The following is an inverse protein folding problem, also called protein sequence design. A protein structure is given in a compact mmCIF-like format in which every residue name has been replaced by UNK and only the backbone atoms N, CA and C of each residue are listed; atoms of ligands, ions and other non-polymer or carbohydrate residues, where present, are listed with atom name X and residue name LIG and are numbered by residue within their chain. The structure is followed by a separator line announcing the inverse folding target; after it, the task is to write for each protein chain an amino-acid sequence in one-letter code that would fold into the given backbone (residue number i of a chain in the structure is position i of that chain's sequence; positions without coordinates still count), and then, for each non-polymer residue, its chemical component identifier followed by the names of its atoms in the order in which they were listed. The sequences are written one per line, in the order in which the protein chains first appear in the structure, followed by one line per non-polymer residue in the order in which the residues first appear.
data_IF_754518863013
#
_entry.id   IF_754518863013
#
_cell.length_a   1.000
_cell.length_b   1.000
_cell.length_c   1.000
_cell.angle_alpha   90.00
_cell.angle_beta   90.00
_cell.angle_gamma   90.00
#
_symmetry.space_group_name_H-M   'P 1'
#
loop_
_entity.id
_entity.type
_entity.pdbx_description
1 polymer ?
#
# COMPACT_ATOMS: atom_id res chain seq x y z
N UNK A 1 -41.31 1.97 40.08
CA UNK A 1 -40.62 0.69 40.00
C UNK A 1 -39.35 1.09 39.66
N UNK A 2 -38.41 1.24 40.53
CA UNK A 2 -37.10 2.16 40.84
C UNK A 2 -36.38 0.85 41.01
N UNK A 3 -35.48 0.23 39.20
CA UNK A 3 -34.23 -0.53 39.85
C UNK A 3 -33.04 0.16 39.61
N UNK A 4 -32.35 -0.35 40.72
CA UNK A 4 -30.96 0.12 41.40
C UNK A 4 -29.85 -0.88 40.65
N UNK A 5 -28.73 -0.26 39.60
CA UNK A 5 -27.88 -0.80 39.38
C UNK A 5 -27.26 -0.92 39.82
N UNK A 6 -26.46 -2.47 40.50
CA UNK A 6 -24.94 -2.60 40.96
C UNK A 6 -23.91 -2.07 40.22
N UNK A 7 -23.09 -1.93 41.48
CA UNK A 7 -21.75 -1.22 41.40
C UNK A 7 -20.91 -2.50 41.71
N UNK A 8 -20.11 -2.39 40.56
CA UNK A 8 -19.10 -3.84 40.94
C UNK A 8 -17.86 -3.37 40.95
N UNK A 9 -17.53 -3.98 42.41
CA UNK A 9 -15.96 -3.63 43.16
C UNK A 9 -15.02 -4.32 42.51
N UNK A 10 -14.45 -3.40 42.53
CA UNK A 10 -12.91 -3.06 41.85
C UNK A 10 -11.66 -4.13 42.58
N UNK A 11 -11.24 -5.21 42.67
CA UNK A 11 -10.73 -6.24 43.06
C UNK A 11 -8.91 -5.58 42.87
N UNK A 12 -8.35 -4.94 43.64
CA UNK A 12 -6.87 -4.61 43.56
C UNK A 12 -6.22 -6.22 43.21
N UNK A 13 -5.50 -6.29 42.12
CA UNK A 13 -4.31 -7.21 41.23
C UNK A 13 -3.09 -6.92 42.78
N UNK A 14 -3.12 -7.66 43.65
CA UNK A 14 -2.11 -7.73 44.79
C UNK A 14 -0.75 -8.63 43.69
N UNK A 15 0.11 -8.22 42.93
CA UNK A 15 1.00 -8.95 42.29
C UNK A 15 2.15 -9.27 43.46
N UNK A 16 1.82 -10.27 44.05
CA UNK A 16 3.36 -10.07 44.94
C UNK A 16 4.18 -11.49 44.28
N UNK A 17 5.08 -10.97 43.52
CA UNK A 17 5.98 -12.32 43.16
C UNK A 17 7.43 -11.60 43.75
N UNK A 18 8.15 -12.83 43.76
CA UNK A 18 9.88 -12.91 44.40
C UNK A 18 10.63 -12.24 43.47
N UNK A 19 11.00 -10.80 43.79
CA UNK A 19 12.05 -10.08 43.07
C UNK A 19 13.64 -10.73 43.50
N UNK A 20 13.91 -10.84 42.21
CA UNK A 20 15.08 -11.55 41.39
C UNK A 20 16.26 -11.08 42.24
N UNK A 21 17.03 -11.95 42.77
CA UNK A 21 18.24 -11.98 43.65
C UNK A 21 19.49 -11.07 42.62
N UNK A 22 19.74 -10.06 42.74
CA UNK A 22 20.87 -9.06 42.42
C UNK A 22 22.07 -9.98 43.26
N UNK A 23 23.09 -10.52 42.45
CA UNK A 23 24.51 -10.64 42.55
C UNK A 23 25.53 -9.43 43.24
N UNK A 24 25.09 -9.83 44.94
CA UNK A 24 26.03 -9.15 45.45
C UNK A 24 27.67 -9.20 45.21
N UNK A 25 28.06 -8.59 44.20
CA UNK A 25 29.83 -8.97 43.98
C UNK A 25 30.30 -8.21 45.37
N UNK A 26 31.32 -8.48 45.89
CA UNK A 26 31.93 -7.84 46.71
C UNK A 26 32.99 -6.83 46.08
N UNK A 27 33.15 -5.70 46.91
CA UNK A 27 34.48 -4.96 46.53
C UNK A 27 35.58 -5.28 47.45
N UNK A 28 36.90 -5.78 46.41
CA UNK A 28 38.14 -5.80 47.47
C UNK A 28 38.66 -4.11 46.61
N UNK A 29 38.43 -3.34 47.51
CA UNK A 29 39.52 -2.16 47.12
C UNK A 29 41.27 -2.33 47.99
N UNK A 30 41.91 -2.68 47.03
CA UNK A 30 43.38 -2.88 47.54
C UNK A 30 44.15 -1.62 46.44
N UNK A 31 44.79 -0.88 47.27
CA UNK A 31 45.01 0.02 46.89
C UNK A 31 46.69 -0.16 46.25
N UNK A 32 46.50 -0.25 44.67
CA UNK A 32 47.81 -0.39 43.59
C UNK A 32 47.88 1.06 43.50
N UNK A 33 48.78 1.55 44.12
CA UNK A 33 49.86 2.42 43.90
C UNK A 33 51.13 2.28 42.65
N UNK A 34 50.18 2.26 41.73
CA UNK A 34 51.05 2.09 40.32
C UNK A 34 51.37 3.69 40.12
N UNK A 35 52.83 3.35 39.72
CA UNK A 35 54.08 4.54 39.45
C UNK A 35 53.30 5.34 37.71
N UNK A 36 52.62 5.97 37.74
CA UNK A 36 52.54 6.70 36.66
C UNK A 36 53.82 7.17 35.80
N UNK A 37 54.57 6.68 35.27
CA UNK A 37 55.84 7.01 34.24
C UNK A 37 54.90 8.16 33.20
N UNK A 38 55.67 8.99 33.43
CA UNK A 38 55.46 10.41 32.62
C UNK A 38 55.57 9.98 31.17
N UNK A 39 53.91 9.41 30.30
CA UNK A 39 54.43 9.17 29.18
C UNK A 39 54.63 10.54 28.56
N UNK A 40 55.69 10.69 27.66
CA UNK A 40 56.47 11.49 26.49
C UNK A 40 54.83 12.41 25.95
N UNK A 41 54.78 13.50 25.86
CA UNK A 41 53.53 14.26 25.15
C UNK A 41 53.57 14.01 23.51
N UNK A 42 54.68 13.51 23.06
CA UNK A 42 54.26 12.97 21.66
C UNK A 42 53.54 11.69 21.75
N UNK A 43 54.01 10.83 22.34
CA UNK A 43 53.39 9.44 22.72
C UNK A 43 51.62 9.51 22.97
N UNK A 44 51.60 10.49 23.93
CA UNK A 44 49.90 10.37 24.14
C UNK A 44 49.26 11.44 22.84
N UNK A 45 49.73 12.37 22.05
CA UNK A 45 49.25 12.93 20.75
C UNK A 45 48.83 11.62 19.65
N UNK A 46 49.74 10.71 19.66
CA UNK A 46 49.89 9.90 18.98
C UNK A 46 48.72 8.76 19.12
N UNK A 47 48.66 8.43 20.40
CA UNK A 47 47.47 7.33 21.14
C UNK A 47 46.16 8.47 20.62
N UNK A 48 45.89 9.70 21.28
CA UNK A 48 45.02 10.84 20.87
C UNK A 48 44.17 10.29 19.18
N UNK A 49 45.44 10.78 18.58
CA UNK A 49 45.19 10.25 16.99
C UNK A 49 44.85 9.57 16.59
N UNK A 50 44.92 8.05 17.06
CA UNK A 50 44.68 6.84 16.85
C UNK A 50 43.22 6.46 17.44
N UNK A 51 43.20 6.61 18.37
CA UNK A 51 41.98 6.52 18.82
C UNK A 51 40.64 7.57 18.30
N UNK A 52 40.94 8.58 17.19
CA UNK A 52 39.71 9.54 16.52
C UNK A 52 39.87 8.47 15.14
N UNK A 53 41.29 8.09 14.19
CA UNK A 53 40.95 7.80 13.62
C UNK A 53 39.89 5.85 13.49
N UNK A 54 40.14 5.74 14.53
CA UNK A 54 39.55 4.53 14.61
C UNK A 54 38.02 4.32 15.08
N UNK A 55 37.31 5.69 15.78
CA UNK A 55 36.52 5.89 16.09
C UNK A 55 35.31 6.81 14.21
N UNK A 56 36.13 7.08 13.99
CA UNK A 56 35.37 7.75 12.56
C UNK A 56 35.85 6.33 11.84
N UNK A 57 36.47 5.24 11.13
CA UNK A 57 36.28 3.99 10.75
C UNK A 57 35.02 3.16 11.40
N UNK A 58 34.96 3.15 12.95
CA UNK A 58 33.98 2.86 13.49
C UNK A 58 32.52 3.05 13.05
N UNK A 59 32.52 4.68 12.88
CA UNK A 59 31.20 5.62 12.28
C UNK A 59 30.91 5.01 11.16
N UNK A 60 31.81 5.15 10.03
CA UNK A 60 31.65 5.19 8.81
C UNK A 60 31.42 3.51 8.39
N UNK A 61 31.37 2.79 9.28
CA UNK A 61 31.35 1.53 8.66
C UNK A 61 29.78 1.14 9.12
N UNK A 62 29.34 1.64 10.61
CA UNK A 62 28.11 1.73 10.53
C UNK A 62 27.26 2.60 10.14
N UNK A 63 27.52 3.72 9.36
CA UNK A 63 26.82 4.82 8.74
C UNK A 63 26.83 3.84 7.74
N UNK A 64 27.69 3.31 6.86
CA UNK A 64 27.32 2.30 5.69
C UNK A 64 26.36 1.40 5.81
N UNK A 65 26.23 0.43 6.64
CA UNK A 65 25.52 -0.14 6.73
C UNK A 65 23.80 0.22 7.03
N UNK A 66 23.38 1.61 7.19
CA UNK A 66 22.30 2.12 7.44
C UNK A 66 21.50 2.93 6.34
N UNK A 67 22.16 3.01 5.02
CA UNK A 67 21.72 4.29 4.39
C UNK A 67 21.56 3.00 2.56
N UNK A 68 22.55 1.87 2.57
CA UNK A 68 22.75 1.72 1.41
C UNK A 68 22.12 0.35 1.01
N UNK A 69 21.05 -0.61 1.60
CA UNK A 69 20.24 -1.51 1.15
C UNK A 69 19.12 -1.21 0.74
N UNK A 70 18.47 -0.35 1.05
CA UNK A 70 16.74 0.32 1.32
C UNK A 70 16.60 0.04 -0.24
N UNK A 71 17.88 1.63 -0.70
CA UNK A 71 17.22 1.89 -1.82
C UNK A 71 17.31 1.19 -3.12
N UNK A 72 18.83 0.16 -2.79
CA UNK A 72 19.08 -0.70 -4.03
C UNK A 72 17.47 -2.04 -3.81
N UNK A 73 17.00 -2.36 -2.78
CA UNK A 73 15.96 -2.97 -3.08
C UNK A 73 14.65 -2.73 -3.52
N UNK A 74 14.49 -0.99 -3.35
CA UNK A 74 13.26 -0.17 -3.79
C UNK A 74 13.70 -0.28 -5.21
N UNK A 75 14.82 0.04 -5.80
CA UNK A 75 14.65 0.75 -7.13
C UNK A 75 14.38 -0.76 -7.85
N UNK A 76 14.72 -1.73 -7.00
CA UNK A 76 14.74 -2.82 -8.02
C UNK A 76 13.41 -3.66 -8.40
N UNK A 77 12.29 -3.19 -7.14
CA UNK A 77 10.98 -3.34 -6.92
C UNK A 77 10.59 -2.56 -7.99
N UNK A 78 10.58 -1.34 -8.34
CA UNK A 78 10.21 -0.25 -9.18
C UNK A 78 10.64 -0.64 -10.50
N UNK A 79 11.99 -1.17 -10.71
CA UNK A 79 12.71 -1.88 -12.02
C UNK A 79 11.71 -3.04 -12.15
N UNK A 80 11.13 -3.89 -11.42
CA UNK A 80 10.13 -4.74 -11.79
C UNK A 80 9.67 -4.30 -13.23
N UNK A 81 8.83 -3.36 -13.02
CA UNK A 81 7.62 -2.61 -13.99
C UNK A 81 7.88 -3.36 -15.01
N UNK A 82 6.33 -4.03 -16.08
CA UNK A 82 6.60 -4.52 -17.02
C UNK A 82 6.95 -3.18 -18.28
N UNK A 83 8.49 -3.78 -18.88
CA UNK A 83 8.75 -3.13 -20.45
C UNK A 83 7.84 -3.07 -21.00
N UNK A 84 7.25 -2.21 -21.98
CA UNK A 84 6.36 -2.71 -23.37
C UNK A 84 6.69 -4.06 -24.28
N UNK A 85 6.16 -4.87 -24.45
CA UNK A 85 6.34 -5.78 -25.29
C UNK A 85 7.06 -7.30 -24.59
N UNK A 86 7.07 -6.63 -23.15
CA UNK A 86 7.47 -8.14 -22.30
C UNK A 86 6.32 -8.72 -21.65
N UNK A 87 5.53 -7.87 -21.25
CA UNK A 87 3.96 -8.70 -20.78
C UNK A 87 3.46 -9.52 -22.09
N UNK A 88 2.15 -10.88 -21.64
CA UNK A 88 1.90 -11.72 -22.62
C UNK A 88 0.83 -10.95 -23.84
N UNK A 89 0.67 -11.77 -24.89
CA UNK A 89 -0.24 -10.70 -25.75
C UNK A 89 -1.64 -10.15 -25.69
N UNK A 90 -1.97 -9.04 -26.06
CA UNK A 90 -3.30 -8.84 -25.27
C UNK A 90 -2.93 -8.12 -24.31
N UNK A 91 -2.38 -8.40 -23.17
CA UNK A 91 -2.11 -7.53 -22.07
C UNK A 91 -1.39 -6.40 -21.90
N UNK A 92 -1.42 -5.78 -21.18
CA UNK A 92 -1.30 -4.22 -21.12
C UNK A 92 -1.33 -2.96 -19.85
N UNK A 93 -0.37 -2.49 -19.42
CA UNK A 93 -0.60 -1.72 -18.12
C UNK A 93 -1.50 -0.92 -18.22
N UNK A 94 -2.32 -0.74 -17.59
CA UNK A 94 -3.40 0.21 -16.98
C UNK A 94 -2.97 1.49 -16.41
N UNK A 95 -2.71 0.93 -15.31
CA UNK A 95 -2.12 1.77 -13.88
C UNK A 95 -0.40 1.48 -13.56
N UNK A 96 0.03 2.53 -13.49
CA UNK A 96 1.35 1.78 -12.42
C UNK A 96 2.01 3.00 -11.10
N UNK A 97 1.81 2.49 -9.95
CA UNK A 97 2.13 3.43 -8.62
C UNK A 97 3.15 2.75 -7.70
N UNK A 98 3.80 4.02 -8.07
CA UNK A 98 5.15 4.08 -6.93
C UNK A 98 5.10 4.01 -5.47
N UNK A 99 5.68 3.27 -4.86
CA UNK A 99 5.32 3.78 -3.21
C UNK A 99 6.76 3.72 -2.39
N UNK A 100 7.15 3.94 -1.51
CA UNK A 100 8.47 3.86 -0.92
C UNK A 100 9.00 2.67 -1.11
N UNK A 101 8.24 0.99 -0.71
CA UNK A 101 8.96 0.11 -0.58
C UNK A 101 7.89 -1.07 -1.41
N UNK A 102 7.29 -0.21 -2.61
CA UNK A 102 6.31 -0.62 -3.61
C UNK A 102 5.80 -0.68 -5.16
N UNK A 103 5.61 -1.21 -5.23
CA UNK A 103 5.13 -0.91 -6.83
C UNK A 103 3.90 -1.99 -6.89
N UNK A 104 3.03 -1.19 -7.48
CA UNK A 104 1.35 -1.79 -7.63
C UNK A 104 1.46 -1.30 -9.63
N UNK A 105 0.84 -2.79 -10.12
CA UNK A 105 0.47 -2.91 -11.15
C UNK A 105 -1.10 -3.45 -11.51
N UNK A 106 -1.78 -2.43 -12.35
CA UNK A 106 -2.98 -3.04 -12.48
C UNK A 106 -2.83 -3.27 -14.52
N UNK A 107 -3.03 -4.59 -14.95
CA UNK A 107 -3.00 -5.26 -15.78
C UNK A 107 -3.82 -5.64 -16.62
N UNK A 108 -4.23 -5.13 -17.63
CA UNK A 108 -5.84 -5.11 -18.43
C UNK A 108 -5.57 -6.37 -19.74
N UNK A 109 -6.20 -7.27 -19.99
CA UNK A 109 -6.04 -8.28 -21.03
C UNK A 109 -6.80 -8.16 -22.18
N UNK A 110 -6.74 -8.71 -23.16
CA UNK A 110 -7.62 -8.54 -23.97
C UNK A 110 -9.23 -7.79 -23.73
N UNK A 111 -9.92 -7.16 -24.89
CA UNK A 111 -11.24 -6.97 -24.72
C UNK A 111 -11.83 -8.41 -24.95
N UNK A 112 -12.74 -8.16 -24.37
CA UNK A 112 -14.21 -9.13 -24.26
C UNK A 112 -14.43 -9.42 -26.36
N UNK A 113 -14.85 -10.77 -26.59
CA UNK A 113 -15.29 -10.90 -28.19
C UNK A 113 -16.61 -10.42 -28.19
N UNK A 114 -17.57 -10.60 -26.43
CA UNK A 114 -18.77 -10.72 -26.18
C UNK A 114 -18.83 -9.35 -25.41
N UNK A 115 -20.78 -8.61 -25.02
CA UNK A 115 -20.51 -7.53 -24.45
C UNK A 115 -20.93 -7.89 -23.16
N UNK A 116 -20.80 -9.37 -22.72
CA UNK A 116 -21.48 -10.22 -21.14
C UNK A 116 -20.39 -10.48 -20.51
N UNK A 117 -19.16 -10.76 -20.81
CA UNK A 117 -18.36 -10.96 -20.49
C UNK A 117 -17.17 -9.59 -19.79
N UNK A 118 -16.78 -10.18 -18.31
CA UNK A 118 -15.71 -8.92 -17.88
C UNK A 118 -14.69 -9.16 -18.20
N UNK A 119 -14.06 -8.06 -18.86
CA UNK A 119 -12.61 -7.79 -19.28
C UNK A 119 -11.20 -8.31 -17.98
N UNK A 120 -10.57 -9.06 -18.60
CA UNK A 120 -9.57 -9.69 -17.69
C UNK A 120 -8.71 -8.60 -16.87
N UNK A 121 -8.99 -8.65 -15.60
CA UNK A 121 -7.56 -7.95 -15.28
C UNK A 121 -6.71 -8.54 -13.76
N UNK A 122 -5.63 -8.31 -14.04
CA UNK A 122 -4.35 -8.38 -12.94
C UNK A 122 -4.04 -7.27 -12.25
N UNK A 123 -4.01 -7.83 -11.03
CA UNK A 123 -3.56 -7.02 -9.85
C UNK A 123 -2.16 -7.19 -9.92
N UNK A 124 -0.88 -6.63 -9.49
CA UNK A 124 -0.29 -7.46 -9.63
C UNK A 124 0.78 -6.16 -8.16
N UNK A 125 1.47 -6.54 -7.16
CA UNK A 125 2.48 -5.95 -6.26
C UNK A 125 3.50 -6.19 -5.97
N UNK A 126 4.78 -5.68 -6.18
CA UNK A 126 5.99 -5.97 -6.21
C UNK A 126 6.76 -4.96 -4.91
N UNK A 127 6.62 -5.73 -3.94
CA UNK A 127 7.36 -5.36 -2.50
C UNK A 127 8.72 -5.65 -2.27
N UNK A 128 9.33 -4.55 -1.60
CA UNK A 128 10.96 -4.66 -1.29
C UNK A 128 10.29 -5.25 0.55
N UNK A 129 11.18 -5.87 0.76
CA UNK A 129 11.02 -6.91 2.31
C UNK A 129 12.29 -7.04 2.88
N UNK A 130 13.55 -6.41 2.10
CA UNK A 130 14.82 -6.32 2.32
C UNK A 130 15.33 -7.74 3.09
N UNK A 131 15.26 -7.67 4.34
CA UNK A 131 16.13 -9.33 4.70
C UNK A 131 14.99 -10.24 5.27
N UNK A 132 13.92 -9.78 5.29
CA UNK A 132 12.82 -10.74 5.81
C UNK A 132 11.42 -10.96 4.64
N UNK A 133 12.31 -11.35 3.39
CA UNK A 133 11.21 -10.81 2.35
C UNK A 133 10.86 -12.88 2.32
N UNK A 134 11.83 -13.97 2.74
CA UNK A 134 11.35 -15.07 3.01
C UNK A 134 9.95 -15.46 4.21
N UNK A 135 10.38 -14.32 5.08
CA UNK A 135 9.15 -14.78 6.12
C UNK A 135 7.89 -14.29 5.37
N UNK A 136 8.04 -13.21 5.19
CA UNK A 136 6.81 -12.37 4.25
C UNK A 136 6.28 -13.49 3.34
N UNK A 137 6.57 -14.32 2.60
CA UNK A 137 6.22 -15.46 1.67
C UNK A 137 5.57 -16.28 2.62
N UNK A 138 6.50 -16.89 3.57
CA UNK A 138 6.06 -18.10 4.33
C UNK A 138 4.77 -17.87 5.13
N UNK A 139 4.60 -16.60 5.50
CA UNK A 139 3.44 -16.32 6.35
C UNK A 139 2.33 -16.21 5.91
N UNK A 140 2.01 -15.54 4.76
CA UNK A 140 1.25 -15.26 3.82
C UNK A 140 0.85 -16.41 3.37
N UNK A 141 2.06 -17.51 2.66
CA UNK A 141 1.66 -19.35 2.47
C UNK A 141 0.86 -19.89 3.70
N UNK A 142 0.95 -19.37 4.76
CA UNK A 142 0.88 -20.10 5.82
C UNK A 142 -0.61 -19.17 6.20
N UNK A 143 -0.90 -18.02 6.20
CA UNK A 143 -1.97 -17.49 6.18
C UNK A 143 -3.56 -18.03 4.90
N UNK A 144 -2.97 -18.13 3.55
CA UNK A 144 -3.48 -18.55 2.35
C UNK A 144 -4.33 -19.85 2.90
N UNK A 145 -3.31 -21.00 3.57
CA UNK A 145 -4.03 -22.16 4.01
C UNK A 145 -4.70 -22.65 5.18
N UNK A 146 -4.32 -21.37 6.35
CA UNK A 146 -5.46 -21.27 7.40
C UNK A 146 -6.80 -20.84 7.01
N UNK A 147 -7.24 -20.10 5.95
CA UNK A 147 -8.46 -19.61 5.57
C UNK A 147 -8.88 -20.85 4.37
N UNK A 148 -8.02 -21.69 4.40
CA UNK A 148 -9.18 -23.41 3.58
C UNK A 148 -8.80 -23.39 2.08
N UNK A 149 -7.34 -22.17 1.55
CA UNK A 149 -7.09 -22.53 0.37
C UNK A 149 -6.20 -23.49 -0.22
N UNK A 150 -6.04 -23.89 -1.27
CA UNK A 150 -5.53 -25.07 -1.75
C UNK A 150 -3.92 -24.56 -2.12
N UNK A 151 -3.15 -24.63 -1.14
CA UNK A 151 -1.70 -24.00 -1.55
C UNK A 151 -0.65 -25.23 -2.01
N UNK A 152 -0.35 -24.64 -3.16
CA UNK A 152 1.22 -24.99 -3.85
C UNK A 152 1.72 -24.60 -3.83
N UNK A 153 3.32 -25.21 -3.32
CA UNK A 153 4.66 -24.85 -3.67
C UNK A 153 5.64 -24.63 -4.82
N UNK A 154 5.57 -23.13 -5.40
CA UNK A 154 6.15 -22.56 -6.68
C UNK A 154 8.07 -22.82 -6.27
N UNK A 155 8.41 -24.13 -7.25
CA UNK A 155 10.29 -23.92 -7.19
C UNK A 155 10.43 -23.44 -8.51
N UNK A 156 9.38 -23.47 -9.65
CA UNK A 156 9.60 -22.88 -10.84
C UNK A 156 9.73 -21.13 -10.80
N UNK A 157 8.90 -20.74 -9.92
CA UNK A 157 9.46 -19.09 -9.36
C UNK A 157 9.87 -18.68 -8.68
N UNK A 158 11.03 -17.21 -8.93
CA UNK A 158 11.92 -17.42 -8.19
C UNK A 158 12.80 -17.86 -7.21
N UNK A 159 12.88 -17.39 -6.46
CA UNK A 159 14.10 -18.11 -4.91
C UNK A 159 13.01 -18.84 -3.88
N UNK A 160 11.72 -18.73 -4.05
CA UNK A 160 10.50 -18.99 -3.25
C UNK A 160 9.29 -19.03 -3.70
N UNK A 161 8.07 -19.09 -3.56
CA UNK A 161 7.01 -18.98 -3.92
C UNK A 161 6.02 -20.24 -3.82
N UNK A 162 4.66 -19.68 -4.26
CA UNK A 162 3.35 -20.49 -3.95
C UNK A 162 2.40 -20.15 -4.95
N UNK A 163 1.34 -20.82 -5.56
CA UNK A 163 -0.10 -20.43 -5.51
C UNK A 163 -1.05 -20.91 -4.25
N UNK A 164 -2.56 -20.16 -4.35
CA UNK A 164 -3.15 -20.30 -3.39
C UNK A 164 -4.60 -20.46 -4.46
N UNK A 165 -5.43 -21.64 -4.43
CA UNK A 165 -6.52 -21.53 -5.23
C UNK A 165 -7.98 -21.30 -4.15
N UNK A 166 -8.59 -20.68 -4.13
CA UNK A 166 -10.08 -20.38 -3.52
C UNK A 166 -11.23 -21.73 -4.14
N UNK A 167 -11.91 -21.67 -3.67
CA UNK A 167 -13.21 -22.47 -3.95
C UNK A 167 -13.87 -21.57 -5.28
N UNK A 168 -13.09 -20.58 -5.46
CA UNK A 168 -13.96 -19.94 -6.86
C UNK A 168 -13.30 -20.20 -8.01
N UNK A 169 -11.88 -21.05 -7.98
CA UNK A 169 -11.09 -20.99 -8.70
C UNK A 169 -10.13 -20.19 -8.71
N UNK A 170 -10.28 -18.56 -8.45
CA UNK A 170 -9.25 -17.49 -8.57
C UNK A 170 -8.17 -18.02 -7.97
N UNK A 171 -6.90 -17.80 -8.93
CA UNK A 171 -5.51 -18.17 -8.48
C UNK A 171 -4.98 -17.09 -7.91
N UNK A 172 -4.41 -17.09 -6.61
CA UNK A 172 -3.66 -15.87 -6.12
C UNK A 172 -1.68 -16.77 -6.17
N UNK A 173 -1.08 -15.94 -6.48
CA UNK A 173 0.42 -16.72 -6.97
C UNK A 173 1.53 -15.47 -6.14
N UNK A 174 2.30 -16.10 -5.12
CA UNK A 174 3.35 -15.08 -4.36
C UNK A 174 4.70 -15.85 -4.61
N UNK A 175 5.19 -15.25 -4.96
CA UNK A 175 6.86 -15.52 -4.95
C UNK A 175 7.85 -14.38 -5.14
N UNK A 176 9.37 -14.77 -4.27
CA UNK A 176 10.55 -13.56 -3.92
C UNK A 176 11.35 -13.78 -5.23
N UNK A 177 12.19 -12.96 -5.14
CA UNK A 177 13.60 -12.97 -5.55
C UNK A 177 14.09 -12.00 -5.23
N UNK A 178 15.33 -12.62 -4.54
CA UNK A 178 15.78 -12.32 -3.61
C UNK A 178 15.17 -11.64 -1.96
N UNK A 179 15.17 -10.16 -2.31
CA UNK A 179 14.70 -9.18 -1.19
C UNK A 179 12.95 -8.29 -1.88
N UNK A 180 12.89 -9.00 -3.02
CA UNK A 180 11.53 -8.65 -3.36
C UNK A 180 10.63 -9.70 -3.73
N UNK A 181 9.34 -9.33 -2.98
CA UNK A 181 8.23 -10.39 -2.93
C UNK A 181 7.28 -9.50 -4.35
N UNK A 182 6.61 -10.40 -4.88
CA UNK A 182 5.78 -10.62 -5.98
C UNK A 182 4.58 -11.02 -5.43
N UNK A 183 3.53 -10.48 -5.83
CA UNK A 183 1.99 -11.32 -5.34
C UNK A 183 1.19 -10.65 -6.44
N UNK A 184 0.59 -11.88 -6.97
CA UNK A 184 -0.28 -11.70 -8.63
C UNK A 184 -1.55 -11.97 -8.10
N UNK A 185 -2.70 -11.62 -8.41
CA UNK A 185 -4.44 -11.73 -8.22
C UNK A 185 -5.41 -11.91 -9.35
N UNK A 186 -5.79 -12.15 -9.91
CA UNK A 186 -6.71 -12.02 -11.00
C UNK A 186 -8.16 -11.60 -10.38
N UNK A 187 -8.93 -10.98 -11.34
CA UNK A 187 -10.38 -10.47 -11.41
C UNK A 187 -10.51 -10.97 -12.59
N UNK A 188 -12.44 -10.21 -13.18
CA UNK A 188 -12.90 -10.37 -14.39
C UNK A 188 -12.79 -12.00 -14.74
N UNK A 189 -12.97 -11.89 -16.41
CA UNK A 189 -12.18 -13.13 -16.93
C UNK A 189 -10.93 -13.43 -17.43
N UNK A 190 -10.23 -13.22 -16.42
CA UNK A 190 -8.66 -13.88 -15.99
C UNK A 190 -8.60 -15.01 -15.51
N UNK A 191 -7.68 -16.21 -16.25
CA UNK A 191 -7.62 -17.51 -16.22
C UNK A 191 -6.64 -17.50 -15.42
N UNK A 192 -6.48 -18.98 -14.59
CA UNK A 192 -5.20 -18.74 -13.92
C UNK A 192 -4.07 -19.53 -14.97
N UNK A 193 -3.77 -19.66 -16.51
CA UNK A 193 -2.85 -18.98 -17.22
C UNK A 193 -2.46 -18.25 -17.72
N UNK A 194 -3.77 -16.82 -17.34
CA UNK A 194 -2.97 -15.85 -17.57
C UNK A 194 -2.14 -15.00 -16.56
N UNK A 195 -2.50 -15.79 -15.27
CA UNK A 195 -1.50 -15.63 -13.75
C UNK A 195 -0.52 -16.16 -14.22
N UNK A 196 -0.23 -17.24 -14.27
CA UNK A 196 0.71 -17.89 -14.49
C UNK A 196 1.61 -17.37 -15.57
N UNK A 197 1.37 -16.67 -16.61
CA UNK A 197 1.94 -16.48 -18.12
C UNK A 197 2.70 -14.68 -17.46
N UNK A 198 1.77 -14.15 -16.57
CA UNK A 198 1.78 -12.67 -15.70
C UNK A 198 3.21 -12.97 -14.87
N UNK A 199 2.94 -14.27 -13.66
CA UNK A 199 3.87 -14.58 -13.13
C UNK A 199 5.17 -14.56 -13.51
N UNK A 200 5.51 -15.52 -14.78
CA UNK A 200 6.67 -16.16 -15.07
C UNK A 200 7.31 -14.24 -15.72
N UNK A 201 6.31 -13.47 -16.50
CA UNK A 201 6.79 -12.44 -16.63
C UNK A 201 7.61 -11.30 -16.18
N UNK A 202 7.04 -11.23 -14.95
CA UNK A 202 7.44 -10.22 -13.76
C UNK A 202 8.99 -11.29 -13.12
N UNK A 203 8.59 -12.38 -12.92
CA UNK A 203 9.88 -12.76 -12.29
C UNK A 203 11.27 -13.00 -13.81
N UNK A 204 11.17 -12.95 -14.98
CA UNK A 204 12.05 -12.74 -15.88
C UNK A 204 12.38 -11.42 -15.81
N UNK A 205 11.42 -9.93 -15.45
CA UNK A 205 12.01 -8.65 -14.99
C UNK A 205 12.90 -8.97 -13.80
N UNK A 206 12.04 -9.60 -13.16
CA UNK A 206 13.40 -9.22 -11.81
C UNK A 206 14.78 -10.24 -11.80
N UNK A 207 15.14 -11.10 -13.32
CA UNK A 207 16.16 -11.42 -13.90
C UNK A 207 16.35 -12.95 -13.48
N UNK A 208 14.70 -13.43 -13.49
CA UNK A 208 14.69 -14.83 -13.33
C UNK A 208 14.43 -15.77 -14.80
N UNK A 209 14.80 -17.13 -14.57
CA UNK A 209 14.71 -18.00 -16.06
C UNK A 209 13.32 -18.84 -16.09
N UNK A 210 12.52 -18.52 -14.99
CA UNK A 210 11.55 -18.94 -15.38
C UNK A 210 10.66 -19.13 -16.71
N UNK A 211 10.42 -20.24 -17.31
CA UNK A 211 9.70 -20.65 -18.17
C UNK A 211 8.27 -20.97 -18.38
N UNK A 212 6.95 -20.35 -18.24
CA UNK A 212 6.13 -20.87 -18.36
C UNK A 212 5.66 -22.66 -17.89
N UNK A 213 4.96 -22.31 -16.47
CA UNK A 213 4.55 -23.58 -16.65
C UNK A 213 3.83 -24.31 -16.48
N UNK A 214 3.53 -25.35 -17.67
CA UNK A 214 1.96 -25.90 -17.91
C UNK A 214 1.10 -26.02 -16.67
N UNK A 215 0.37 -25.34 -16.78
CA UNK A 215 -1.17 -24.70 -15.85
C UNK A 215 -0.84 -26.21 -15.36
N UNK A 216 -1.71 -26.42 -13.99
CA UNK A 216 -1.89 -27.60 -12.92
C UNK A 216 -3.42 -28.10 -13.53
N UNK A 217 -3.23 -29.10 -14.52
CA UNK A 217 -4.83 -29.69 -15.08
C UNK A 217 -5.84 -29.35 -14.25
N UNK A 218 -6.86 -28.31 -14.45
CA UNK A 218 -8.21 -27.54 -13.45
C UNK A 218 -9.46 -28.90 -13.88
N UNK A 219 -9.26 -29.25 -12.10
CA UNK A 219 -10.21 -30.24 -12.18
C UNK A 219 -11.01 -30.25 -12.89
N UNK A 220 -11.31 -31.32 -14.00
CA UNK A 220 -12.25 -31.14 -14.99
C UNK A 220 -13.84 -31.39 -14.07
N UNK A 221 -14.59 -29.95 -14.05
CA UNK A 221 -15.73 -30.21 -13.71
C UNK A 221 -16.42 -31.63 -13.23
N UNK A 222 -16.64 -32.27 -12.24
CA UNK A 222 -16.91 -33.61 -11.84
C UNK A 222 -18.53 -33.16 -12.47
N UNK A 223 -19.14 -34.40 -13.50
CA UNK A 223 -20.17 -34.49 -14.27
C UNK A 223 -21.50 -34.45 -13.39
N UNK A 224 -22.12 -33.94 -12.55
CA UNK A 224 -22.91 -33.94 -11.74
C UNK A 224 -24.52 -34.55 -12.56
N UNK A 225 -24.71 -36.01 -12.39
CA UNK A 225 -25.30 -36.79 -13.29
C UNK A 225 -27.06 -36.43 -13.42
N UNK A 226 -27.86 -36.61 -14.25
CA UNK A 226 -28.66 -36.29 -14.88
C UNK A 226 -30.08 -36.07 -13.10
N UNK A 227 -30.06 -35.53 -12.90
CA UNK A 227 -31.57 -35.38 -12.05
C UNK A 227 -32.65 -34.75 -12.77
N UNK A 228 -33.11 -35.66 -13.22
CA UNK A 228 -34.49 -36.03 -13.69
C UNK A 228 -35.59 -35.53 -12.23
N UNK A 229 -35.65 -34.69 -12.34
CA UNK A 229 -37.22 -33.81 -11.86
C UNK A 229 -37.21 -32.77 -12.22
N UNK A 230 -38.15 -32.83 -13.19
CA UNK A 230 -38.93 -31.43 -13.62
C UNK A 230 -39.83 -31.10 -12.43
N UNK A 231 -40.14 -29.84 -12.12
CA UNK A 231 -40.90 -29.11 -11.62
C UNK A 231 -41.53 -28.05 -12.56
N UNK A 232 -42.75 -27.95 -13.11
CA UNK A 232 -43.61 -27.00 -14.05
C UNK A 232 -43.44 -25.66 -13.99
N UNK A 233 -43.26 -24.61 -14.83
CA UNK A 233 -42.72 -23.36 -14.99
C UNK A 233 -44.18 -22.59 -14.27
N UNK A 234 -43.71 -22.23 -13.17
CA UNK A 234 -44.59 -20.97 -13.04
C UNK A 234 -44.24 -19.88 -13.14
N UNK A 235 -44.72 -18.61 -13.66
CA UNK A 235 -44.92 -17.50 -14.34
C UNK A 235 -43.70 -16.71 -13.01
N UNK A 236 -42.31 -16.98 -13.16
CA UNK A 236 -41.37 -16.02 -12.31
C UNK A 236 -41.57 -14.62 -13.08
N UNK A 237 -42.23 -13.45 -12.03
CA UNK A 237 -41.74 -12.50 -12.86
C UNK A 237 -40.58 -12.27 -12.47
N UNK A 238 -39.82 -11.58 -14.35
CA UNK A 238 -38.83 -11.23 -14.00
C UNK A 238 -38.38 -9.68 -13.10
N UNK A 239 -38.24 -9.90 -11.98
CA UNK A 239 -37.57 -8.80 -11.48
C UNK A 239 -36.51 -8.12 -11.70
N UNK A 240 -36.33 -7.76 -13.27
CA UNK A 240 -35.11 -6.91 -13.92
C UNK A 240 -34.80 -6.26 -12.03
N UNK A 241 -33.55 -6.70 -11.93
CA UNK A 241 -32.67 -6.22 -10.93
C UNK A 241 -32.34 -4.71 -11.48
N UNK A 242 -33.07 -3.78 -10.55
CA UNK A 242 -32.92 -1.82 -10.74
C UNK A 242 -31.56 -1.84 -10.50
N UNK A 243 -30.52 -1.14 -11.52
CA UNK A 243 -29.62 -0.89 -11.50
C UNK A 243 -29.25 0.34 -9.97
N UNK A 244 -28.62 -0.78 -8.82
CA UNK A 244 -28.42 0.14 -7.28
C UNK A 244 -28.54 1.41 -7.97
N UNK A 245 -28.57 2.25 -7.41
CA UNK A 245 -28.22 4.14 -7.81
C UNK A 245 -26.93 3.73 -6.81
N UNK A 246 -25.39 4.28 -7.99
CA UNK A 246 -24.47 4.95 -7.71
C UNK A 246 -24.44 5.91 -6.82
N UNK A 247 -24.10 5.27 -5.47
CA UNK A 247 -23.88 6.78 -4.40
C UNK A 247 -23.16 7.35 -4.86
N UNK A 248 -23.31 8.44 -5.20
CA UNK A 248 -22.53 9.62 -5.31
C UNK A 248 -22.71 11.00 -4.78
N UNK A 249 -21.45 11.54 -4.07
CA UNK A 249 -21.62 12.81 -3.20
C UNK A 249 -21.79 14.13 -4.21
N UNK A 250 -22.78 14.28 -4.27
CA UNK A 250 -22.82 15.79 -5.17
C UNK A 250 -22.41 17.04 -4.96
N UNK A 251 -22.10 16.99 -3.30
CA UNK A 251 -21.83 18.10 -2.57
C UNK A 251 -20.09 18.32 -2.58
N UNK A 252 -19.48 17.31 -3.37
CA UNK A 252 -17.97 17.07 -3.51
C UNK A 252 -17.63 17.36 -4.89
N UNK A 253 -18.51 16.97 -5.87
CA UNK A 253 -18.57 17.28 -7.38
C UNK A 253 -18.95 19.29 -7.43
N UNK A 254 -19.67 19.40 -6.76
CA UNK A 254 -19.59 20.72 -6.82
C UNK A 254 -18.46 22.15 -6.59
N UNK A 255 -17.36 21.32 -5.62
CA UNK A 255 -16.58 22.19 -5.44
C UNK A 255 -15.54 21.81 -6.31
N UNK A 256 -15.31 20.73 -6.95
CA UNK A 256 -14.04 20.53 -7.92
C UNK A 256 -14.19 21.41 -9.38
N UNK A 257 -13.02 21.49 -9.64
CA UNK A 257 -13.10 22.77 -11.16
C UNK A 257 -13.61 21.64 -12.21
N UNK A 258 -14.49 22.05 -12.52
CA UNK A 258 -15.00 20.90 -14.45
C UNK A 258 -14.27 20.96 -15.02
N UNK A 259 -13.49 22.40 -15.56
CA UNK A 259 -12.36 22.95 -16.40
C UNK A 259 -11.28 23.84 -15.78
N UNK A 260 -9.95 23.43 -16.03
CA UNK A 260 -8.63 23.62 -16.07
C UNK A 260 -7.94 24.31 -16.85
N UNK A 261 -7.16 25.43 -17.52
CA UNK A 261 -6.70 25.76 -18.26
C UNK A 261 -7.39 25.29 -19.72
N UNK A 262 -8.91 25.69 -19.51
CA UNK A 262 -9.69 25.17 -20.71
C UNK A 262 -9.76 23.78 -21.22
N UNK A 263 -9.26 23.27 -20.32
CA UNK A 263 -9.58 21.25 -20.26
C UNK A 263 -10.58 21.10 -19.43
N UNK A 264 -11.27 20.19 -20.20
CA UNK A 264 -12.79 19.62 -19.59
C UNK A 264 -11.86 18.87 -18.84
N UNK A 265 -11.92 18.80 -17.28
CA UNK A 265 -12.42 17.73 -16.38
C UNK A 265 -13.29 16.41 -16.09
N UNK A 266 -12.98 15.45 -16.18
CA UNK A 266 -13.92 14.50 -15.66
C UNK A 266 -14.11 14.08 -14.01
N UNK A 267 -15.30 14.09 -13.57
CA UNK A 267 -15.38 14.48 -12.31
C UNK A 267 -16.53 12.84 -11.78
N UNK A 268 -15.82 12.17 -11.14
CA UNK A 268 -16.39 11.01 -10.54
C UNK A 268 -16.40 10.99 -8.70
N UNK A 269 -17.40 10.56 -8.55
CA UNK A 269 -17.68 10.66 -6.59
C UNK A 269 -18.00 9.47 -6.02
N UNK A 270 -18.08 8.88 -4.72
CA UNK A 270 -18.20 7.79 -4.34
C UNK A 270 -18.45 8.55 -2.83
N UNK A 271 -19.22 7.13 -2.41
CA UNK A 271 -19.14 7.25 -0.75
C UNK A 271 -19.23 5.81 0.22
N UNK A 272 -18.90 5.96 1.56
CA UNK A 272 -18.58 4.79 2.25
C UNK A 272 -17.31 3.96 1.66
N UNK A 273 -17.76 2.17 1.85
CA UNK A 273 -16.09 1.49 1.47
C UNK A 273 -16.24 1.50 0.21
N UNK A 274 -17.40 2.03 -0.57
CA UNK A 274 -17.23 1.69 -2.64
C UNK A 274 -15.98 2.58 -2.64
N UNK A 275 -15.24 3.87 -1.49
CA UNK A 275 -14.52 4.66 -2.13
C UNK A 275 -13.08 4.32 -1.71
N UNK A 276 -13.23 3.51 -0.40
CA UNK A 276 -11.94 2.75 0.12
C UNK A 276 -11.36 1.52 -1.17
N UNK A 277 -10.51 1.78 -1.13
CA UNK A 277 -9.60 0.07 -1.63
C UNK A 277 -8.81 -0.81 -1.15
N UNK A 278 -8.08 -1.80 -1.60
CA UNK A 278 -7.99 -2.68 -0.35
C UNK A 278 -6.09 -1.52 0.08
N UNK A 279 -5.72 -0.79 -1.01
CA UNK A 279 -4.70 -0.66 -0.14
C UNK A 279 -4.37 0.02 0.88
N UNK A 280 -3.03 0.33 1.36
CA UNK A 280 -2.88 1.12 2.62
C UNK A 280 -3.10 2.67 2.99
N UNK A 281 -3.66 3.47 2.28
CA UNK A 281 -4.22 4.40 2.39
C UNK A 281 -5.04 4.18 2.69
N UNK A 282 -6.11 3.56 1.71
CA UNK A 282 -7.86 3.60 2.17
C UNK A 282 -7.47 2.17 3.19
N UNK A 283 -6.73 1.83 3.77
CA UNK A 283 -6.88 0.84 4.93
C UNK A 283 -6.50 1.87 6.31
N UNK A 284 -5.97 2.87 5.86
CA UNK A 284 -5.54 3.75 7.29
C UNK A 284 -6.71 4.46 7.33
N UNK A 285 -6.83 4.98 6.41
CA UNK A 285 -8.67 6.12 6.23
C UNK A 285 -9.59 5.22 7.23
N UNK A 286 -9.71 3.85 6.56
CA UNK A 286 -11.01 3.30 7.34
C UNK A 286 -10.53 2.87 8.75
N UNK A 287 -9.29 2.71 9.29
CA UNK A 287 -9.01 2.47 10.86
C UNK A 287 -9.20 3.39 11.53
N UNK A 288 -8.50 5.20 10.71
CA UNK A 288 -8.85 6.06 11.13
C UNK A 288 -10.24 6.53 11.72
N UNK A 289 -11.00 6.31 10.29
CA UNK A 289 -12.39 6.53 10.70
C UNK A 289 -13.05 5.77 12.47
N UNK A 290 -12.49 4.31 11.85
CA UNK A 290 -13.15 3.57 13.19
C UNK A 290 -12.92 3.93 14.57
N UNK A 291 -11.22 4.44 14.91
CA UNK A 291 -10.97 4.56 15.60
C UNK A 291 -11.46 5.81 16.01
N UNK A 292 -12.14 6.76 15.41
CA UNK A 292 -12.78 7.72 15.68
C UNK A 292 -14.12 7.60 16.05
N UNK A 293 -14.58 6.29 15.87
CA UNK A 293 -16.12 5.96 16.12
C UNK A 293 -17.07 6.75 14.90
N UNK A 294 -16.32 6.61 13.72
CA UNK A 294 -17.47 7.48 12.67
C UNK A 294 -17.69 6.60 11.58
N UNK A 295 -18.97 5.85 11.28
CA UNK A 295 -19.43 5.07 10.31
C UNK A 295 -18.57 5.55 9.28
N UNK A 296 -18.06 4.40 8.69
CA UNK A 296 -17.54 4.23 6.89
C UNK A 296 -18.38 4.92 6.27
N UNK A 297 -19.80 4.68 6.19
CA UNK A 297 -20.41 5.30 5.14
C UNK A 297 -20.41 7.26 5.14
N UNK A 298 -20.13 7.28 6.48
CA UNK A 298 -20.09 8.96 6.12
C UNK A 298 -18.51 9.27 5.74
N UNK A 299 -18.00 8.80 5.20
CA UNK A 299 -16.86 9.29 4.06
C UNK A 299 -17.09 9.14 3.32
N UNK A 300 -16.53 10.36 2.51
CA UNK A 300 -17.04 10.65 0.78
C UNK A 300 -15.52 11.26 0.29
N UNK A 301 -15.87 10.47 -1.09
CA UNK A 301 -14.66 11.59 -2.08
C UNK A 301 -15.04 11.77 -3.42
N UNK A 302 -14.33 12.61 -3.66
CA UNK A 302 -14.65 12.51 -5.21
C UNK A 302 -13.76 13.00 -5.99
N UNK A 303 -13.03 12.38 -7.44
CA UNK A 303 -12.13 12.88 -8.15
C UNK A 303 -12.40 14.10 -9.41
N UNK A 304 -11.70 14.90 -9.67
CA UNK A 304 -11.27 15.14 -11.03
C UNK A 304 -10.33 15.25 -11.00
N UNK A 305 -10.42 14.60 -13.27
CA UNK A 305 -8.95 14.40 -13.52
C UNK A 305 -9.07 14.74 -14.94
N UNK A 306 -8.13 14.69 -15.80
CA UNK A 306 -8.21 14.64 -17.38
C UNK A 306 -7.83 13.74 -18.45
N UNK A 307 -9.23 12.73 -18.56
CA UNK A 307 -9.32 11.26 -19.26
C UNK A 307 -8.43 11.61 -20.30
N UNK A 308 -7.93 12.28 -21.07
CA UNK A 308 -7.17 12.52 -22.56
C UNK A 308 -5.77 13.17 -22.08
N UNK A 309 -5.21 13.15 -20.67
CA UNK A 309 -3.74 13.13 -20.81
C UNK A 309 -3.23 14.28 -21.09
N UNK A 310 -3.57 15.48 -21.65
CA UNK A 310 -3.41 16.68 -21.82
C UNK A 310 -2.43 17.85 -20.59
N UNK A 311 -3.39 17.69 -19.80
CA UNK A 311 -2.83 18.15 -18.26
C UNK A 311 -2.54 17.13 -17.59
N UNK A 312 -1.23 16.89 -16.47
CA UNK A 312 -0.83 16.69 -15.65
C UNK A 312 -1.24 16.67 -14.12
N UNK A 313 -2.55 16.41 -13.92
CA UNK A 313 -3.44 17.07 -12.98
C UNK A 313 -4.26 15.81 -12.58
N UNK A 314 -4.49 15.50 -11.43
CA UNK A 314 -5.64 15.08 -10.51
C UNK A 314 -6.17 15.89 -9.36
N UNK A 315 -6.85 15.83 -8.77
CA UNK A 315 -7.72 16.68 -7.88
C UNK A 315 -9.12 16.10 -6.98
N UNK A 316 -8.24 15.48 -5.74
CA UNK A 316 -9.48 14.73 -4.99
C UNK A 316 -9.79 15.27 -3.72
N UNK A 317 -11.06 15.28 -3.75
CA UNK A 317 -11.73 15.78 -2.24
C UNK A 317 -12.40 14.89 -1.58
N UNK A 318 -11.74 15.08 -0.33
CA UNK A 318 -12.52 14.33 0.85
C UNK A 318 -13.42 14.86 1.99
N UNK A 319 -14.05 14.23 2.53
CA UNK A 319 -14.89 14.88 3.06
C UNK A 319 -15.77 13.42 4.32
N UNK A 320 -15.82 14.13 5.73
CA UNK A 320 -16.14 13.06 6.42
C UNK A 320 -17.33 13.70 6.80
N UNK A 321 -18.48 13.15 7.20
CA UNK A 321 -20.12 13.92 7.78
C UNK A 321 -19.44 14.10 9.52
N UNK A 322 -19.35 14.95 10.12
CA UNK A 322 -19.25 15.13 11.69
C UNK A 322 -17.95 15.39 11.78
N UNK A 323 -17.08 15.22 10.74
CA UNK A 323 -15.27 15.51 11.59
C UNK A 323 -14.75 16.81 11.35
N UNK A 324 -14.36 17.69 12.08
CA UNK A 324 -13.34 18.78 11.90
C UNK A 324 -12.39 18.90 10.45
N UNK A 325 -12.31 19.65 10.10
CA UNK A 325 -11.49 19.35 8.47
C UNK A 325 -9.83 19.59 9.23
N UNK A 326 -9.77 19.52 10.33
CA UNK A 326 -8.39 19.82 10.56
C UNK A 326 -8.45 18.29 11.11
N UNK A 327 -9.10 17.66 11.63
CA UNK A 327 -8.52 16.20 11.63
C UNK A 327 -8.94 15.38 10.48
N UNK A 328 -9.62 16.06 9.65
CA UNK A 328 -9.32 14.96 8.47
C UNK A 328 -8.02 15.19 7.65
N UNK A 329 -7.63 16.90 7.53
CA UNK A 329 -6.55 16.99 6.87
C UNK A 329 -5.29 16.41 7.58
N UNK A 330 -5.20 16.04 9.21
CA UNK A 330 -4.15 15.17 9.56
C UNK A 330 -4.22 13.77 8.84
N UNK A 331 -5.68 13.13 8.88
CA UNK A 331 -5.59 11.68 8.66
C UNK A 331 -5.26 11.62 6.76
N UNK A 332 -5.96 12.64 6.43
CA UNK A 332 -4.85 12.93 4.64
C UNK A 332 -3.93 12.68 4.19
N UNK A 333 -3.11 13.58 5.47
CA UNK A 333 -1.83 13.49 5.46
C UNK A 333 -0.65 12.61 5.74
N UNK A 334 -1.74 12.26 7.24
CA UNK A 334 -0.85 10.65 7.35
C UNK A 334 -0.86 9.50 7.04
N UNK A 335 -2.16 9.45 6.36
CA UNK A 335 -2.70 8.21 6.01
C UNK A 335 -2.53 8.25 4.52
N UNK A 336 -3.32 9.08 3.85
CA UNK A 336 -3.24 8.77 2.33
C UNK A 336 -2.01 9.64 1.41
N UNK A 337 -1.93 10.50 1.97
CA UNK A 337 -0.02 11.11 1.53
C UNK A 337 1.17 10.71 2.08
N UNK A 338 0.67 9.91 3.73
CA UNK A 338 2.32 9.10 3.77
C UNK A 338 3.14 10.55 4.47
N UNK A 339 2.34 11.60 4.80
CA UNK A 339 3.45 12.98 4.78
C UNK A 339 4.40 12.46 6.01
N UNK A 340 4.23 11.67 6.84
CA UNK A 340 5.52 11.24 7.97
C UNK A 340 5.97 10.44 7.40
N UNK A 341 6.57 9.48 6.30
CA UNK A 341 6.56 8.67 6.06
C UNK A 341 8.63 8.84 6.03
N UNK A 342 9.31 8.23 5.94
CA UNK A 342 10.88 7.79 5.47
C UNK A 342 10.88 8.73 4.41
N UNK A 343 12.05 9.76 4.36
CA UNK A 343 12.27 10.44 2.90
C UNK A 343 10.97 11.75 2.92
N UNK A 344 10.34 11.44 2.87
CA UNK A 344 8.98 12.34 2.89
C UNK A 344 8.54 13.84 3.63
N UNK A 345 9.15 14.86 3.19
CA UNK A 345 8.74 16.14 3.59
C UNK A 345 7.70 16.91 3.54
N UNK A 346 7.03 17.73 4.36
CA UNK A 346 6.21 18.40 4.13
C UNK A 346 6.07 20.01 4.47
N UNK A 347 6.02 20.73 3.79
CA UNK A 347 5.95 22.54 4.35
C UNK A 347 5.26 22.86 3.93
N UNK A 348 4.92 23.91 4.53
CA UNK A 348 3.30 25.06 4.41
C UNK A 348 4.24 26.04 3.21
N UNK A 349 3.07 26.01 2.36
CA UNK A 349 3.64 27.14 1.12
C UNK A 349 2.39 28.29 0.65
N UNK A 350 2.60 29.30 -0.36
CA UNK A 350 1.70 29.89 -0.53
C UNK A 350 1.74 29.82 -2.01
N UNK A 351 0.77 29.32 -2.28
CA UNK A 351 0.12 29.35 -4.23
C UNK A 351 -1.03 30.00 -4.46
N UNK A 352 -1.29 30.82 -5.62
CA UNK A 352 -2.07 31.58 -5.86
C UNK A 352 -2.65 32.40 -4.50
N UNK A 353 -1.71 32.75 -3.84
CA UNK A 353 -2.27 33.68 -2.52
C UNK A 353 -2.75 32.76 -1.32
N UNK A 354 -3.39 31.53 -1.87
CA UNK A 354 -3.38 30.86 -0.47
C UNK A 354 -2.48 30.24 0.28
N UNK A 355 -2.57 29.39 1.50
CA UNK A 355 -1.52 28.85 2.27
C UNK A 355 -2.17 27.17 2.04
N UNK A 356 -1.08 26.50 1.62
CA UNK A 356 -1.30 25.37 1.22
C UNK A 356 0.30 23.98 1.78
N UNK A 357 -0.35 22.88 2.38
CA UNK A 357 0.10 21.93 2.25
C UNK A 357 1.31 21.32 1.20
N UNK A 358 2.04 21.18 0.64
CA UNK A 358 3.38 20.72 -0.21
C UNK A 358 3.88 19.67 0.65
N UNK A 359 3.96 18.23 0.03
CA UNK A 359 4.00 17.04 0.05
C UNK A 359 5.18 17.09 -0.76
N UNK A 360 6.37 16.45 -0.48
CA UNK A 360 7.47 16.08 -1.26
C UNK A 360 8.78 14.87 -1.03
N UNK A 361 8.49 13.76 -1.94
CA UNK A 361 8.59 12.56 -1.36
C UNK A 361 10.01 12.67 -2.23
N UNK A 362 10.63 13.39 -2.82
CA UNK A 362 12.01 13.23 -3.18
C UNK A 362 12.58 12.77 -4.35
N UNK A 363 11.80 12.27 -5.01
CA UNK A 363 11.81 11.24 -6.28
C UNK A 363 11.55 12.26 -7.77
N UNK A 364 11.05 13.69 -7.84
CA UNK A 364 10.83 14.32 -8.59
C UNK A 364 9.98 14.24 -9.81
N UNK A 365 8.58 13.45 -8.92
CA UNK A 365 7.99 13.01 -9.52
C UNK A 365 6.38 14.40 -9.00
N UNK A 366 5.27 13.59 -9.04
CA UNK A 366 4.27 14.66 -9.03
C UNK A 366 3.96 15.32 -7.13
N UNK A 367 3.79 16.08 -7.38
CA UNK A 367 3.71 16.94 -6.14
C UNK A 367 2.74 17.29 -5.40
N UNK A 368 1.98 16.56 -4.28
CA UNK A 368 0.52 16.98 -3.90
C UNK A 368 0.49 18.50 -2.87
N UNK A 369 -0.29 18.82 -3.05
CA UNK A 369 -0.74 20.24 -2.77
C UNK A 369 -2.01 19.99 -1.60
N UNK A 370 -1.64 19.87 0.04
CA UNK A 370 -2.90 19.90 0.85
C UNK A 370 -3.84 20.70 0.70
N UNK A 371 -5.17 21.13 0.37
CA UNK A 371 -5.67 22.73 0.75
C UNK A 371 -7.50 22.31 1.34
N UNK A 372 -7.13 22.75 2.70
CA UNK A 372 -8.95 22.78 3.28
C UNK A 372 -9.87 23.82 2.35
N UNK A 373 -11.16 23.26 2.21
CA UNK A 373 -11.94 23.96 1.75
C UNK A 373 -13.10 23.67 2.17
N UNK A 374 -13.86 24.65 2.86
CA UNK A 374 -15.24 24.29 3.84
C UNK A 374 -14.96 23.36 5.04
N UNK A 375 -16.07 22.26 4.84
CA UNK A 375 -15.75 21.07 5.50
C UNK A 375 -14.96 19.85 4.69
N UNK A 376 -14.18 19.70 3.64
CA UNK A 376 -13.30 19.30 2.91
C UNK A 376 -12.10 19.53 2.78
N UNK A 377 -11.20 18.45 2.41
CA UNK A 377 -9.81 18.84 2.09
C UNK A 377 -9.57 18.29 0.80
N UNK A 378 -8.86 18.78 0.18
CA UNK A 378 -8.57 18.60 -1.28
C UNK A 378 -7.15 18.36 -1.54
N UNK A 379 -6.58 17.33 -2.11
CA UNK A 379 -5.38 17.08 -2.90
C UNK A 379 -5.26 17.03 -4.04
N UNK A 380 -4.40 18.23 -4.36
CA UNK A 380 -4.19 18.50 -6.24
C UNK A 380 -2.94 17.75 -6.14
N UNK A 381 -2.66 17.10 -7.38
CA UNK A 381 -1.62 16.17 -7.65
C UNK A 381 -1.52 16.88 -9.45
N UNK A 382 0.31 17.11 -8.93
CA UNK A 382 0.44 17.83 -10.87
C UNK A 382 1.78 17.71 -10.26
N UNK A 383 3.03 17.72 -11.18
CA UNK A 383 3.96 18.03 -11.73
C UNK A 383 4.56 19.82 -11.99
N UNK A 384 3.34 20.52 -12.15
CA UNK A 384 3.12 22.02 -12.33
C UNK A 384 2.85 22.90 -10.98
N UNK A 385 4.06 23.73 -10.78
CA UNK A 385 3.44 24.76 -9.35
C UNK A 385 2.50 25.77 -10.10
N UNK A 386 2.50 25.73 -11.13
CA UNK A 386 1.37 26.54 -11.94
C UNK A 386 0.20 26.70 -11.85
N UNK A 387 -0.01 25.09 -12.83
CA UNK A 387 -1.40 24.60 -12.36
C UNK A 387 -2.11 24.13 -11.42
N UNK A 388 -1.28 23.80 -10.16
CA UNK A 388 -1.99 23.63 -8.98
C UNK A 388 -2.51 24.84 -8.36
N UNK A 389 -1.45 26.34 -8.84
CA UNK A 389 -1.91 27.86 -8.23
C UNK A 389 -3.50 28.22 -8.93
N UNK A 390 -3.34 27.88 -10.49
CA UNK A 390 -4.76 28.07 -11.23
C UNK A 390 -5.81 27.06 -10.77
N UNK A 391 -5.46 25.65 -10.28
CA UNK A 391 -6.80 25.07 -9.50
C UNK A 391 -7.23 25.93 -7.87
N UNK A 392 -6.01 26.26 -7.06
CA UNK A 392 -6.35 27.00 -6.07
C UNK A 392 -7.08 28.54 -6.68
N UNK A 393 -7.05 28.82 -7.52
CA UNK A 393 -7.99 30.42 -8.16
C UNK A 393 -9.48 29.53 -8.55
N UNK A 394 -9.79 28.88 -9.09
CA UNK A 394 -10.77 28.53 -9.20
C UNK A 394 -11.78 27.84 -8.01
N UNK A 395 -11.51 27.43 -6.80
CA UNK A 395 -11.85 26.73 -5.83
C UNK A 395 -12.75 27.73 -5.19
N UNK A 396 -14.02 27.80 -4.11
CA UNK A 396 -14.90 28.65 -3.84
C UNK A 396 -14.03 29.11 -2.31
#
# INVERSE_FOLDING_TARGET
MDSKAPVDDEVPLEFDGPLPERPRGRRARGPLRGRVTAFDPLTRRLAIGAGILALVALGLTTWKGFFSTASACQSRAWDAAPVAGSLPIGWTTSATQFDPNRLSLTLVGPAPVDQTSSQPVIYATVSCFADDAAGAVSRSRDAAAAEGQTVSLRTDLGDQGYTALTSSGVSYIEFRRGSVVVAIAASGAATSADVEAMATALDRQLGGTASAATPPAQPSPTDAGPSTNAPTPGPSASTAALPSPAVTAPELEAILPATIGGVPLTINSATGSSVLGTDPGSRAIAAALDTAGIPIDDFHAAEAYDPGGTIDLSIVAFRVVGMPVDDLRKIVLETWLAGNGTGVTTKTTTLGGRSVTQVDYGDGGTTPYLVPSGDAVLVINTTSPDLAAEVLATLP
#
